data_IF_074132930303
#
_entry.id   IF_074132930303
#
_cell.length_a   1.000
_cell.length_b   1.000
_cell.length_c   1.000
_cell.angle_alpha   90.00
_cell.angle_beta   90.00
_cell.angle_gamma   90.00
#
_symmetry.space_group_name_H-M   'P 1'
#
loop_
_entity.id
_entity.type
_entity.pdbx_description
1 polymer ?
#
# COMPACT_ATOMS: atom_id res chain seq x y z
N UNK A 1 -36.15 -1.37 -10.26
CA UNK A 1 -34.53 -1.58 -10.29
C UNK A 1 -33.85 -1.95 -8.94
N UNK A 2 -33.98 -3.29 -9.06
CA UNK A 2 -33.87 -4.06 -7.79
C UNK A 2 -33.68 -5.25 -7.75
N UNK A 3 -33.30 -5.94 -8.76
CA UNK A 3 -32.94 -7.33 -8.43
C UNK A 3 -31.55 -7.70 -9.26
N UNK A 4 -31.29 -7.06 -10.67
CA UNK A 4 -29.98 -7.39 -10.78
C UNK A 4 -28.67 -6.62 -10.00
N UNK A 5 -29.18 -5.42 -9.41
CA UNK A 5 -28.53 -4.66 -8.59
C UNK A 5 -27.96 -5.42 -7.42
N UNK A 6 -29.11 -6.27 -6.81
CA UNK A 6 -29.21 -7.39 -5.41
C UNK A 6 -27.76 -8.93 -6.03
N UNK A 7 -28.08 -9.25 -7.14
CA UNK A 7 -27.27 -10.36 -7.82
C UNK A 7 -25.77 -9.62 -7.53
N UNK A 8 -25.58 -8.63 -8.23
CA UNK A 8 -24.44 -8.51 -8.59
C UNK A 8 -23.70 -7.69 -7.36
N UNK A 9 -23.95 -7.39 -6.15
CA UNK A 9 -23.89 -6.85 -5.65
C UNK A 9 -22.65 -8.38 -4.99
N UNK A 10 -24.10 -9.32 -4.24
CA UNK A 10 -23.54 -10.39 -3.71
C UNK A 10 -22.23 -11.42 -4.84
N UNK A 11 -22.79 -11.49 -5.78
CA UNK A 11 -21.35 -11.72 -6.73
C UNK A 11 -20.08 -11.05 -6.48
N UNK A 12 -20.39 -9.59 -6.55
CA UNK A 12 -19.09 -9.16 -6.28
C UNK A 12 -18.69 -9.01 -4.66
N UNK A 13 -19.36 -9.19 -3.80
CA UNK A 13 -19.02 -9.70 -2.56
C UNK A 13 -17.87 -11.20 -2.16
N UNK A 14 -18.61 -11.99 -2.97
CA UNK A 14 -18.35 -13.54 -2.87
C UNK A 14 -16.86 -13.44 -3.95
N UNK A 15 -16.52 -12.74 -4.37
CA UNK A 15 -15.71 -12.74 -5.62
C UNK A 15 -13.73 -11.91 -4.58
N UNK A 16 -14.98 -10.69 -4.14
CA UNK A 16 -13.97 -10.45 -3.25
C UNK A 16 -13.59 -11.24 -2.12
N UNK A 17 -14.21 -11.92 -1.42
CA UNK A 17 -13.90 -12.97 -0.40
C UNK A 17 -13.09 -14.24 -0.80
N UNK A 18 -13.29 -14.50 -2.00
CA UNK A 18 -12.56 -15.78 -2.68
C UNK A 18 -11.40 -15.02 -3.23
N UNK A 19 -10.78 -14.35 -3.48
CA UNK A 19 -9.80 -13.50 -3.55
C UNK A 19 -8.77 -13.51 -2.24
N UNK A 20 -8.83 -13.20 -1.45
CA UNK A 20 -8.90 -12.97 0.02
C UNK A 20 -8.74 -14.45 0.58
N UNK A 21 -9.16 -15.48 0.29
CA UNK A 21 -8.59 -16.84 0.50
C UNK A 21 -8.01 -17.65 -0.40
N UNK A 22 -8.23 -17.36 -1.26
CA UNK A 22 -7.33 -18.02 -2.60
C UNK A 22 -5.48 -17.79 -2.12
N UNK A 23 -5.67 -16.52 -1.54
CA UNK A 23 -4.30 -16.11 -1.09
C UNK A 23 -3.82 -17.18 0.38
N UNK A 24 -4.74 -16.43 0.84
CA UNK A 24 -4.73 -17.32 2.62
C UNK A 24 -4.28 -19.10 2.00
N UNK A 25 -5.35 -19.31 1.51
CA UNK A 25 -4.28 -20.87 1.02
C UNK A 25 -3.36 -21.58 0.44
N UNK A 26 -2.88 -20.66 -0.62
CA UNK A 26 -1.85 -20.56 -1.11
C UNK A 26 -0.27 -20.80 -0.77
N UNK A 27 -0.81 -19.87 0.42
CA UNK A 27 0.24 -19.54 1.26
C UNK A 27 -0.11 -19.78 2.74
N UNK A 28 -0.53 -20.75 3.79
CA UNK A 28 -1.08 -21.58 4.65
C UNK A 28 -1.23 -20.28 5.60
N UNK A 29 -1.86 -19.15 5.31
CA UNK A 29 -2.23 -18.12 5.90
C UNK A 29 -3.22 -18.99 7.18
N UNK A 30 -3.03 -19.39 8.23
CA UNK A 30 -4.22 -19.87 9.04
C UNK A 30 -4.99 -18.18 9.79
N UNK A 31 -6.11 -18.62 9.71
CA UNK A 31 -6.92 -17.67 10.15
C UNK A 31 -6.27 -16.81 11.53
N UNK A 32 -5.49 -15.88 11.59
CA UNK A 32 -4.95 -15.04 12.21
C UNK A 32 -6.37 -13.86 12.84
N UNK A 33 -6.14 -13.32 13.87
CA UNK A 33 -7.05 -12.53 14.51
C UNK A 33 -6.49 -10.76 14.19
N UNK A 34 -6.99 -10.15 13.27
CA UNK A 34 -8.57 -10.00 12.95
C UNK A 34 -8.74 -10.17 11.39
N UNK A 35 -8.27 -10.98 10.78
CA UNK A 35 -9.02 -11.00 9.32
C UNK A 35 -10.14 -11.58 9.34
N UNK A 36 -10.95 -12.68 10.17
CA UNK A 36 -12.23 -12.20 10.04
C UNK A 36 -13.16 -11.26 9.99
N UNK A 37 -12.42 -10.49 10.74
CA UNK A 37 -13.31 -8.79 10.52
C UNK A 37 -12.99 -8.19 9.49
N UNK A 38 -11.43 -8.34 9.08
CA UNK A 38 -11.13 -7.92 7.67
C UNK A 38 -11.98 -8.13 6.55
N UNK A 39 -12.59 -9.58 6.42
CA UNK A 39 -13.57 -10.28 5.55
C UNK A 39 -14.54 -9.73 5.86
N UNK A 40 -15.43 -9.77 6.38
CA UNK A 40 -16.73 -9.13 7.23
C UNK A 40 -16.72 -7.37 6.62
N UNK A 41 -15.82 -6.92 6.46
CA UNK A 41 -15.19 -5.53 6.41
C UNK A 41 -15.68 -5.51 4.95
N UNK A 42 -14.68 -6.12 4.33
CA UNK A 42 -14.85 -6.05 3.22
C UNK A 42 -16.14 -6.61 2.05
N UNK A 43 -16.99 -7.27 2.81
CA UNK A 43 -18.07 -7.79 2.44
C UNK A 43 -19.23 -6.71 2.44
N UNK A 44 -18.98 -6.03 3.10
CA UNK A 44 -20.06 -4.81 3.25
C UNK A 44 -19.65 -3.56 2.49
N UNK A 45 -18.67 -3.60 1.73
CA UNK A 45 -18.14 -2.68 1.03
C UNK A 45 -18.73 -2.44 -0.10
N UNK A 46 -19.82 -1.57 -0.76
CA UNK A 46 -20.52 -1.17 -1.83
C UNK A 46 -19.65 -0.40 -2.75
N UNK A 47 -20.06 -0.16 -4.19
CA UNK A 47 -19.43 0.51 -5.34
C UNK A 47 -18.38 -0.04 -5.46
N UNK A 48 -17.40 0.06 -6.74
CA UNK A 48 -16.32 -0.11 -6.80
C UNK A 48 -15.16 0.11 -6.46
N UNK A 49 -14.10 -0.59 -6.52
CA UNK A 49 -12.78 -1.06 -5.28
C UNK A 49 -12.11 -2.07 -5.66
N UNK A 50 -10.80 -2.16 -5.78
CA UNK A 50 -9.72 -3.23 -5.61
C UNK A 50 -9.30 -3.62 -4.58
N UNK A 51 -8.68 -5.10 -4.44
CA UNK A 51 -8.19 -5.90 -3.07
C UNK A 51 -7.14 -5.83 -3.68
N UNK A 52 -5.58 -4.91 -2.82
CA UNK A 52 -4.10 -5.73 -2.67
C UNK A 52 -4.26 -6.55 -1.66
N UNK A 53 -3.30 -8.02 -1.80
CA UNK A 53 -2.95 -9.08 -1.30
C UNK A 53 -1.62 -9.08 -1.47
N UNK A 54 -0.63 -9.26 -0.40
CA UNK A 54 0.61 -8.64 -0.86
C UNK A 54 1.24 -10.23 0.06
N UNK A 55 2.72 -10.51 -0.35
CA UNK A 55 3.67 -11.11 0.84
C UNK A 55 5.10 -10.49 1.35
N UNK A 56 5.38 -10.43 2.67
CA UNK A 56 7.01 -9.84 2.94
C UNK A 56 7.32 -10.75 3.10
N UNK A 57 8.51 -11.26 2.27
CA UNK A 57 9.51 -12.33 2.34
C UNK A 57 10.72 -11.46 3.46
N UNK A 58 11.29 -12.28 3.91
CA UNK A 58 12.03 -11.97 5.37
C UNK A 58 13.08 -12.99 5.20
N UNK A 59 14.26 -13.76 4.14
CA UNK A 59 14.74 -14.60 4.07
C UNK A 59 13.98 -15.88 3.54
N UNK A 60 13.75 -17.33 4.38
CA UNK A 60 13.05 -18.31 3.85
C UNK A 60 11.23 -17.87 4.53
N UNK A 61 11.43 -16.60 5.98
CA UNK A 61 10.13 -16.46 6.34
C UNK A 61 9.11 -15.76 4.96
N UNK A 62 7.74 -16.53 5.27
CA UNK A 62 6.95 -15.89 4.55
C UNK A 62 5.76 -14.87 5.20
N UNK A 63 5.42 -13.99 5.10
CA UNK A 63 4.17 -13.14 5.87
C UNK A 63 3.39 -13.10 4.52
N UNK A 64 2.58 -13.46 4.58
CA UNK A 64 0.99 -13.65 3.82
C UNK A 64 -0.27 -13.08 4.29
N UNK A 65 -0.45 -13.17 5.58
CA UNK A 65 -1.65 -12.26 6.03
C UNK A 65 -2.15 -10.67 6.15
N UNK A 66 -1.78 -10.38 4.36
CA UNK A 66 -1.34 -9.32 4.48
C UNK A 66 -2.64 -8.30 3.28
N UNK A 67 -3.81 -7.59 3.64
CA UNK A 67 -4.24 -7.34 2.53
C UNK A 67 -4.74 -5.87 2.57
N UNK A 68 -5.27 -4.87 1.99
CA UNK A 68 -5.41 -3.61 1.63
C UNK A 68 -6.92 -3.72 0.76
N UNK A 69 -7.95 -3.00 1.12
CA UNK A 69 -8.89 -2.65 0.57
C UNK A 69 -8.51 -1.17 -0.14
N UNK A 70 -8.58 -1.04 -1.85
CA UNK A 70 -8.71 0.45 -2.32
C UNK A 70 -10.06 0.75 -2.98
N UNK A 71 -10.48 1.95 -2.19
CA UNK A 71 -11.87 2.60 -2.41
C UNK A 71 -11.48 3.43 -3.78
N UNK A 72 -12.28 3.19 -4.90
CA UNK A 72 -12.75 3.55 -6.09
C UNK A 72 -13.94 4.86 -5.36
N UNK A 73 -13.82 6.26 -4.90
CA UNK A 73 -14.60 6.99 -4.80
C UNK A 73 -14.37 7.87 -5.64
N UNK A 74 -15.37 9.13 -6.25
CA UNK A 74 -15.49 10.70 -6.14
C UNK A 74 -14.83 11.21 -5.19
N UNK A 75 -14.12 12.30 -5.32
CA UNK A 75 -13.11 13.00 -4.53
C UNK A 75 -14.41 14.08 -3.78
N UNK A 76 -13.47 14.13 -2.12
CA UNK A 76 -14.60 14.67 -1.41
C UNK A 76 -14.99 13.90 -0.38
N UNK A 77 -16.54 14.30 -0.03
CA UNK A 77 -17.49 13.56 0.84
C UNK A 77 -17.46 12.13 1.16
N UNK A 78 -17.36 11.74 -0.24
CA UNK A 78 -17.48 10.33 -0.10
C UNK A 78 -16.14 9.39 -0.01
N UNK A 79 -14.77 10.24 0.34
CA UNK A 79 -13.85 9.62 0.98
C UNK A 79 -14.23 9.80 3.09
N UNK A 80 -14.01 10.63 3.09
CA UNK A 80 -14.46 10.72 4.62
C UNK A 80 -15.61 9.73 4.92
N UNK A 81 -16.63 9.00 4.12
CA UNK A 81 -17.53 8.10 5.04
C UNK A 81 -17.10 6.93 4.54
N UNK A 82 -15.77 6.51 3.70
CA UNK A 82 -15.19 5.35 3.26
C UNK A 82 -14.22 5.30 4.58
N UNK A 83 -13.66 6.52 5.06
CA UNK A 83 -12.86 6.75 6.41
C UNK A 83 -13.92 6.17 7.41
N UNK A 84 -14.82 6.93 7.58
CA UNK A 84 -15.77 6.40 8.89
C UNK A 84 -16.14 4.68 9.00
N UNK A 85 -16.43 4.26 7.81
CA UNK A 85 -16.70 2.83 7.45
C UNK A 85 -14.93 2.15 8.14
N UNK A 86 -14.16 2.47 7.40
CA UNK A 86 -13.00 1.91 7.99
C UNK A 86 -12.26 1.99 9.59
N UNK A 87 -12.90 2.75 10.19
CA UNK A 87 -12.95 3.34 11.21
C UNK A 87 -13.23 2.47 12.15
N UNK A 88 -14.74 2.66 11.84
CA UNK A 88 -15.78 1.52 12.67
C UNK A 88 -15.26 -0.46 12.49
N UNK A 89 -14.65 -0.52 11.51
CA UNK A 89 -13.96 -1.66 11.17
C UNK A 89 -12.87 -1.53 11.83
N UNK A 90 -11.91 -0.38 12.71
CA UNK A 90 -10.83 -0.84 13.84
C UNK A 90 -11.29 -0.73 15.34
N UNK A 91 -12.21 0.14 15.41
CA UNK A 91 -13.50 -0.22 16.97
C UNK A 91 -13.92 -1.46 16.79
N UNK A 92 -14.47 -2.21 15.85
CA UNK A 92 -14.52 -3.61 15.85
C UNK A 92 -13.68 -4.44 16.55
N UNK A 93 -12.19 -4.29 15.66
CA UNK A 93 -10.70 -4.88 16.52
C UNK A 93 -10.40 -4.57 17.85
N UNK A 94 -10.77 -2.95 17.99
CA UNK A 94 -10.47 -3.04 19.05
C UNK A 94 -11.51 -3.23 20.56
N UNK A 95 -12.53 -3.75 20.01
CA UNK A 95 -13.88 -4.08 21.31
C UNK A 95 -13.61 -5.35 21.36
N UNK A 96 -12.05 -6.27 21.24
CA UNK A 96 -11.41 -7.19 21.87
C UNK A 96 -10.61 -6.58 23.04
N UNK A 97 -10.51 -7.56 24.18
CA UNK A 97 -10.19 -7.73 25.92
C UNK A 97 -8.62 -7.49 25.96
N UNK A 98 -7.75 -6.84 24.70
CA UNK A 98 -6.53 -6.85 25.00
C UNK A 98 -5.66 -6.02 23.67
N UNK A 99 -6.80 -4.99 22.97
CA UNK A 99 -6.03 -4.19 21.75
C UNK A 99 -6.81 -3.06 22.08
N UNK A 100 -5.67 -1.90 21.63
CA UNK A 100 -6.09 -0.04 22.29
C UNK A 100 -4.83 0.22 21.23
N UNK A 101 -5.42 0.98 20.22
CA UNK A 101 -4.90 1.61 18.88
C UNK A 101 -4.59 3.18 19.84
N UNK A 102 -3.49 3.56 18.81
CA UNK A 102 -3.23 4.60 19.30
C UNK A 102 -3.44 5.63 18.09
N UNK A 103 -4.22 6.57 17.90
CA UNK A 103 -5.01 7.69 16.57
C UNK A 103 -4.31 8.87 16.97
N UNK A 104 -3.13 8.84 17.60
CA UNK A 104 -2.94 10.37 18.07
C UNK A 104 -1.95 11.13 17.32
N UNK A 105 -1.32 10.56 16.06
CA UNK A 105 -0.48 10.98 15.21
C UNK A 105 -1.64 11.10 14.03
N UNK A 106 -2.23 9.79 13.81
CA UNK A 106 -3.31 10.33 12.87
C UNK A 106 -4.07 11.23 12.82
N UNK A 107 -5.24 11.27 14.21
CA UNK A 107 -5.56 12.31 14.65
C UNK A 107 -4.81 14.36 14.26
N UNK A 108 -3.60 14.07 14.56
CA UNK A 108 -3.10 15.05 14.16
C UNK A 108 -2.62 15.49 12.81
N UNK A 109 -2.77 14.67 11.66
CA UNK A 109 -2.44 14.43 10.42
C UNK A 109 -3.16 14.97 10.28
N UNK A 110 -5.02 14.84 10.35
CA UNK A 110 -6.13 14.81 9.48
C UNK A 110 -6.42 16.31 10.81
N UNK A 111 -6.49 16.77 11.65
CA UNK A 111 -6.95 18.19 12.11
C UNK A 111 -8.33 18.34 11.84
N UNK A 112 -8.39 19.70 11.83
CA UNK A 112 -9.94 20.01 12.30
C UNK A 112 -10.48 20.61 10.39
N UNK A 113 -9.70 20.98 10.09
CA UNK A 113 -10.25 21.37 8.56
C UNK A 113 -9.57 20.59 7.68
N UNK A 114 -9.48 19.21 7.30
CA UNK A 114 -8.80 18.37 6.62
C UNK A 114 -9.61 18.56 5.49
N UNK A 115 -9.16 18.73 4.07
CA UNK A 115 -9.78 19.16 2.97
C UNK A 115 -9.88 17.87 2.49
N UNK A 116 -11.07 17.33 1.78
CA UNK A 116 -10.99 16.08 1.18
C UNK A 116 -11.31 15.95 0.21
N UNK A 117 -11.57 17.04 -0.67
CA UNK A 117 -11.24 16.86 -2.17
C UNK A 117 -10.11 16.86 -2.75
N UNK A 118 -9.27 16.76 -1.82
CA UNK A 118 -7.42 16.32 -2.01
C UNK A 118 -7.37 15.55 -1.99
N UNK A 119 -8.07 14.26 -1.55
CA UNK A 119 -7.71 12.86 -1.00
C UNK A 119 -8.14 12.24 -2.83
N UNK A 120 -7.19 11.63 -3.23
CA UNK A 120 -7.45 11.16 -4.58
C UNK A 120 -7.30 9.48 -4.12
N UNK A 121 -7.34 9.27 -3.38
CA UNK A 121 -7.15 7.49 -2.99
C UNK A 121 -7.23 7.42 -1.15
N UNK A 122 -8.35 6.49 -0.79
CA UNK A 122 -8.24 6.12 0.29
C UNK A 122 -7.80 4.68 0.43
N UNK A 123 -7.40 3.83 1.38
CA UNK A 123 -7.41 2.51 1.50
C UNK A 123 -6.92 2.10 3.31
N UNK A 124 -7.32 0.73 3.27
CA UNK A 124 -7.65 0.75 4.57
C UNK A 124 -7.36 -1.30 4.34
N UNK A 125 -6.43 -1.56 5.44
CA UNK A 125 -6.57 -2.70 5.66
C UNK A 125 -5.66 -3.59 6.91
N UNK A 126 -5.15 -4.30 6.26
CA UNK A 126 -4.15 -5.48 7.93
C UNK A 126 -3.16 -6.18 7.55
N UNK A 127 -1.74 -5.93 8.31
CA UNK A 127 -0.52 -6.76 8.01
C UNK A 127 -0.39 -7.46 9.45
N UNK A 128 -1.22 -8.92 9.56
CA UNK A 128 -1.30 -9.94 10.32
C UNK A 128 -0.05 -10.56 10.44
N UNK A 129 0.17 -10.81 11.99
CA UNK A 129 1.64 -12.02 12.37
C UNK A 129 1.10 -13.14 13.55
N UNK A 130 1.64 -14.22 13.50
CA UNK A 130 1.59 -14.84 14.65
C UNK A 130 1.70 -14.30 15.63
N UNK A 131 2.42 -13.68 16.31
CA UNK A 131 2.37 -12.21 17.41
C UNK A 131 1.49 -11.39 17.21
N UNK A 132 0.55 -11.25 17.88
CA UNK A 132 -0.95 -10.42 17.94
C UNK A 132 -0.01 -9.22 18.09
N UNK A 133 0.91 -8.73 19.29
CA UNK A 133 1.12 -7.64 19.12
C UNK A 133 1.78 -6.66 17.80
N UNK A 134 2.45 -7.82 16.72
CA UNK A 134 3.01 -7.37 15.67
C UNK A 134 2.06 -7.15 14.64
N UNK A 135 1.20 -7.28 14.48
CA UNK A 135 -0.28 -7.44 13.80
C UNK A 135 -0.48 -5.76 13.72
N UNK A 136 -0.81 -5.27 12.79
CA UNK A 136 -1.31 -3.97 12.46
C UNK A 136 -2.54 -4.08 11.48
N UNK A 137 -3.01 -2.76 11.46
CA UNK A 137 -4.15 -2.22 11.04
C UNK A 137 -3.89 -0.87 10.04
N UNK A 138 -4.49 -0.81 8.78
CA UNK A 138 -3.64 0.28 7.80
C UNK A 138 -4.46 1.04 7.10
N UNK A 139 -3.94 1.94 7.32
CA UNK A 139 -4.51 3.38 5.90
C UNK A 139 -3.57 3.86 5.58
N UNK A 140 -4.09 4.33 4.25
CA UNK A 140 -2.94 5.32 2.85
C UNK A 140 -3.88 5.93 2.63
N UNK A 141 -3.21 7.50 2.64
CA UNK A 141 -4.04 8.48 2.08
C UNK A 141 -2.60 8.95 0.88
N UNK A 142 -4.02 9.09 -0.06
CA UNK A 142 -2.39 9.91 -1.59
C UNK A 142 -3.61 10.90 -1.94
N UNK A 143 -2.87 11.84 -1.99
CA UNK A 143 -3.02 13.31 -1.71
C UNK A 143 -2.85 14.14 -2.49
N UNK A 144 -3.24 15.27 -3.24
CA UNK A 144 -2.84 16.25 -4.52
C UNK A 144 -3.47 17.63 -4.24
N UNK A 145 -2.27 18.28 -4.92
CA UNK A 145 -2.54 20.47 -4.08
C UNK A 145 -2.32 20.09 -3.29
N UNK A 146 -1.79 19.45 -1.95
CA UNK A 146 -2.62 19.69 -0.33
C UNK A 146 -0.63 19.51 0.43
N UNK A 147 -0.02 20.64 -0.10
CA UNK A 147 1.65 20.86 0.51
C UNK A 147 1.65 20.61 1.98
N UNK A 148 0.63 21.64 2.59
CA UNK A 148 0.69 21.68 4.19
C UNK A 148 0.47 20.44 4.73
N UNK A 149 -0.49 19.28 4.20
CA UNK A 149 -0.51 17.84 4.66
C UNK A 149 0.70 16.77 4.41
N UNK A 150 1.74 17.18 3.10
CA UNK A 150 2.53 16.75 3.28
C UNK A 150 3.67 16.87 4.52
N UNK A 151 3.96 18.44 4.61
CA UNK A 151 4.72 19.30 5.90
C UNK A 151 4.54 18.83 7.20
N UNK A 152 2.66 18.21 7.52
CA UNK A 152 2.17 17.80 8.63
C UNK A 152 2.87 16.37 8.54
N UNK A 153 2.60 15.60 7.49
CA UNK A 153 2.91 13.89 8.04
C UNK A 153 4.52 13.68 7.82
N UNK A 154 5.41 14.98 7.27
CA UNK A 154 6.61 15.00 7.51
C UNK A 154 7.07 15.18 9.21
N UNK A 155 6.64 16.06 9.32
CA UNK A 155 6.93 16.64 11.12
C UNK A 155 6.27 15.33 11.81
N UNK A 156 5.11 14.98 11.71
CA UNK A 156 4.64 13.62 12.59
C UNK A 156 5.21 12.44 12.45
N UNK A 157 6.45 12.37 10.93
CA UNK A 157 6.75 11.07 11.08
C UNK A 157 8.14 11.12 11.94
N UNK A 158 8.70 11.95 12.76
CA UNK A 158 9.98 12.51 13.40
C UNK A 158 10.82 11.82 12.39
N UNK A 159 10.96 11.90 10.69
CA UNK A 159 12.11 11.63 10.00
C UNK A 159 13.07 12.14 10.24
N UNK A 160 14.24 11.31 10.05
CA UNK A 160 15.56 11.28 10.71
C UNK A 160 16.27 12.97 9.17
N UNK A 161 16.97 13.32 10.02
CA UNK A 161 18.02 13.95 8.90
C UNK A 161 18.01 13.79 7.43
N UNK A 162 18.52 12.06 7.52
CA UNK A 162 18.53 11.97 6.08
C UNK A 162 17.16 12.45 5.19
N UNK A 163 16.13 11.49 5.90
CA UNK A 163 15.07 11.86 4.94
C UNK A 163 14.35 13.11 4.57
N UNK A 164 14.67 14.00 6.01
CA UNK A 164 14.32 15.23 5.35
C UNK A 164 15.45 16.30 4.42
N UNK A 165 16.57 15.62 4.18
CA UNK A 165 17.34 15.85 3.15
C UNK A 165 17.05 15.65 1.56
N UNK A 166 16.44 14.02 1.80
CA UNK A 166 16.10 13.59 0.55
C UNK A 166 14.68 14.26 0.03
N UNK A 167 14.14 14.92 0.65
CA UNK A 167 12.94 15.63 0.17
C UNK A 167 13.11 17.19 -0.14
N UNK A 168 14.04 17.41 0.55
CA UNK A 168 14.94 19.08 0.67
C UNK A 168 15.67 19.12 -1.19
N UNK A 169 16.47 17.54 -1.41
CA UNK A 169 16.73 17.69 -2.71
C UNK A 169 16.00 17.20 -3.49
N UNK A 170 14.87 16.30 -3.73
CA UNK A 170 13.92 16.10 -4.69
C UNK A 170 13.01 17.55 -5.08
N UNK A 171 12.49 18.31 -3.79
CA UNK A 171 12.19 19.69 -4.09
C UNK A 171 12.62 20.72 -4.99
N UNK A 172 14.09 20.42 -5.47
CA UNK A 172 15.12 21.12 -6.08
C UNK A 172 14.70 20.96 -7.55
N UNK A 173 13.76 19.51 -7.96
CA UNK A 173 13.67 19.19 -9.24
C UNK A 173 12.70 19.03 -9.18
N UNK A 174 11.56 18.38 -8.24
CA UNK A 174 9.69 18.72 -8.51
C UNK A 174 9.45 20.14 -7.23
N UNK A 175 8.14 20.79 -7.93
CA UNK A 175 8.00 21.61 -7.04
C UNK A 175 6.74 21.14 -5.92
N UNK A 176 6.64 21.10 -4.52
CA UNK A 176 5.75 20.71 -3.82
C UNK A 176 4.44 20.48 -3.99
N UNK A 177 4.18 21.15 -4.92
CA UNK A 177 2.85 21.45 -5.47
C UNK A 177 2.31 20.77 -6.32
N UNK A 178 3.42 19.69 -6.89
CA UNK A 178 3.44 19.26 -7.72
C UNK A 178 3.71 17.40 -7.44
N UNK A 179 4.47 17.25 -6.04
CA UNK A 179 4.11 15.94 -5.82
C UNK A 179 2.64 15.71 -4.83
N UNK A 180 2.72 14.11 -5.58
CA UNK A 180 1.71 13.09 -5.19
C UNK A 180 1.71 12.40 -4.14
N UNK A 181 2.12 12.37 -3.01
CA UNK A 181 2.38 11.53 -2.14
C UNK A 181 1.39 10.66 -1.71
N UNK A 182 1.73 9.46 -1.43
CA UNK A 182 1.33 8.32 -0.28
C UNK A 182 1.11 8.76 1.09
N UNK A 183 0.53 8.35 1.98
CA UNK A 183 0.50 8.86 3.34
C UNK A 183 0.04 7.40 4.06
N UNK A 184 1.24 6.81 4.66
CA UNK A 184 0.55 5.61 5.49
C UNK A 184 0.39 5.70 7.15
N UNK A 185 -0.35 4.89 7.33
CA UNK A 185 -0.79 4.91 8.99
C UNK A 185 -0.85 3.36 9.16
N UNK A 186 0.32 3.15 10.09
CA UNK A 186 -0.02 1.82 10.62
C UNK A 186 0.12 1.70 12.19
N UNK A 187 -1.52 0.72 12.67
CA UNK A 187 -1.45 0.68 14.25
C UNK A 187 -1.41 -0.44 14.23
N UNK A 188 -0.29 -1.22 15.62
CA UNK A 188 -0.22 -2.32 15.61
C UNK A 188 -1.16 -2.09 16.98
N UNK A 189 -1.43 -3.31 17.65
CA UNK A 189 -2.40 -3.97 18.32
C UNK A 189 -1.94 -3.97 19.42
N UNK A 190 -0.62 -3.47 19.72
CA UNK A 190 0.22 -3.28 20.45
C UNK A 190 -0.04 -1.51 21.54
N UNK A 191 -0.57 -1.05 20.19
CA UNK A 191 -0.23 0.75 20.82
C UNK A 191 0.42 1.38 20.33
N UNK A 192 1.39 0.86 19.02
CA UNK A 192 2.57 1.71 18.78
C UNK A 192 1.91 1.46 17.18
N UNK A 193 1.93 3.30 16.85
CA UNK A 193 1.33 3.94 15.70
C UNK A 193 2.82 4.58 14.90
N UNK A 194 2.60 4.20 13.28
CA UNK A 194 3.97 4.95 12.99
C UNK A 194 3.18 5.60 11.72
N UNK A 195 3.66 6.34 10.68
CA UNK A 195 3.47 6.99 10.03
C UNK A 195 4.31 7.17 8.68
N UNK A 196 4.31 6.89 7.67
CA UNK A 196 5.36 6.96 6.66
C UNK A 196 4.78 7.47 5.25
N UNK A 197 6.17 7.93 4.66
CA UNK A 197 5.56 8.98 3.97
C UNK A 197 6.22 8.47 2.54
N UNK A 198 5.51 8.19 1.37
CA UNK A 198 6.10 7.64 -0.03
C UNK A 198 6.47 8.78 -1.03
N UNK A 199 7.12 8.80 -1.44
CA UNK A 199 7.78 10.23 -2.43
C UNK A 199 6.91 9.44 -3.97
N UNK A 200 6.75 10.28 -4.59
CA UNK A 200 6.20 9.38 -5.95
C UNK A 200 7.25 9.79 -7.00
N UNK A 201 7.56 9.03 -8.15
CA UNK A 201 7.84 9.59 -9.30
C UNK A 201 7.39 9.00 -10.47
N UNK A 202 6.77 9.88 -11.61
CA UNK A 202 6.17 8.87 -12.66
C UNK A 202 6.96 8.65 -13.88
N UNK A 203 6.30 7.38 -14.36
CA UNK A 203 7.31 7.30 -15.75
C UNK A 203 7.86 8.63 -16.91
N UNK A 204 6.18 9.41 -17.02
CA UNK A 204 6.86 10.59 -17.85
C UNK A 204 7.81 11.50 -17.49
N UNK A 205 8.21 11.19 -16.15
CA UNK A 205 9.10 12.16 -15.46
C UNK A 205 10.61 11.55 -15.32
N UNK A 206 10.91 9.97 -15.45
CA UNK A 206 11.90 9.19 -15.51
C UNK A 206 12.89 9.85 -16.48
N UNK A 207 12.58 10.06 -17.65
CA UNK A 207 13.18 10.78 -18.53
C UNK A 207 13.59 12.45 -18.59
N UNK A 208 13.00 13.13 -17.39
CA UNK A 208 13.36 14.60 -17.23
C UNK A 208 14.80 14.75 -17.11
N UNK A 209 15.98 15.46 -17.73
CA UNK A 209 17.45 15.78 -17.33
C UNK A 209 17.65 15.93 -15.69
N UNK A 210 16.22 16.88 -15.20
CA UNK A 210 16.55 17.30 -14.04
C UNK A 210 16.23 15.82 -12.96
N UNK A 211 15.13 15.12 -13.13
CA UNK A 211 14.67 13.60 -12.55
C UNK A 211 15.80 12.80 -12.52
N UNK A 212 16.53 12.64 -13.78
CA UNK A 212 17.47 11.95 -14.29
C UNK A 212 18.87 12.31 -13.62
N UNK A 213 19.00 13.34 -13.38
CA UNK A 213 20.20 13.94 -12.64
C UNK A 213 20.29 13.68 -10.95
N UNK A 214 18.92 13.84 -10.41
CA UNK A 214 18.45 13.33 -9.28
C UNK A 214 18.45 11.87 -8.79
N UNK A 215 18.21 10.85 -9.67
CA UNK A 215 18.44 9.69 -9.53
C UNK A 215 19.33 9.15 -9.17
N UNK A 216 20.39 9.30 -10.66
CA UNK A 216 22.00 9.15 -10.98
C UNK A 216 23.15 9.78 -9.27
N UNK A 217 22.70 10.89 -8.82
CA UNK A 217 23.51 11.55 -8.09
C UNK A 217 23.30 10.29 -6.20
N UNK A 218 21.64 10.24 -6.48
CA UNK A 218 21.20 9.34 -5.11
C UNK A 218 21.46 7.51 -5.11
N UNK A 219 21.09 7.27 -6.38
CA UNK A 219 21.18 5.76 -6.50
C UNK A 219 21.87 5.09 -7.27
N UNK A 220 22.11 3.48 -6.74
CA UNK A 220 23.37 3.12 -7.79
C UNK A 220 22.07 2.64 -8.91
N UNK A 221 23.23 1.96 -10.06
CA UNK A 221 22.60 1.44 -11.50
C UNK A 221 21.13 0.41 -10.98
N UNK A 222 21.45 -0.37 -10.04
CA UNK A 222 20.77 -1.50 -9.75
C UNK A 222 19.81 -1.03 -9.47
N UNK A 223 19.35 0.38 -8.46
CA UNK A 223 17.83 0.72 -8.09
C UNK A 223 17.25 1.04 -9.46
N UNK A 224 18.01 1.49 -10.51
CA UNK A 224 17.72 2.30 -11.68
C UNK A 224 17.31 1.84 -12.65
N UNK A 225 17.66 0.25 -12.63
CA UNK A 225 17.39 -0.84 -13.22
C UNK A 225 16.20 -1.02 -13.72
N UNK A 226 15.18 -1.48 -12.82
CA UNK A 226 14.03 -1.36 -12.54
C UNK A 226 12.96 -0.82 -13.21
N UNK A 227 13.06 0.80 -13.58
CA UNK A 227 12.64 1.72 -13.42
C UNK A 227 12.15 1.70 -15.06
N UNK A 228 12.83 0.65 -16.09
CA UNK A 228 12.77 0.74 -17.28
C UNK A 228 11.50 0.01 -17.80
N UNK A 229 10.78 -1.32 -16.68
CA UNK A 229 9.94 -1.58 -16.71
C UNK A 229 8.55 -0.93 -16.10
N UNK A 230 9.16 -0.06 -14.78
CA UNK A 230 8.01 0.77 -14.07
C UNK A 230 7.28 1.83 -14.51
N UNK A 231 5.81 2.10 -14.00
CA UNK A 231 4.61 3.45 -14.13
C UNK A 231 5.27 4.16 -12.83
N UNK A 232 5.51 3.68 -12.02
CA UNK A 232 5.87 4.33 -10.71
C UNK A 232 6.68 3.95 -10.29
N UNK A 233 7.66 5.10 -9.21
CA UNK A 233 8.51 4.42 -8.35
C UNK A 233 8.60 5.18 -7.03
N UNK A 234 8.26 4.78 -5.65
CA UNK A 234 8.31 5.61 -4.42
C UNK A 234 9.46 5.33 -3.86
N UNK A 235 9.48 6.38 -2.94
CA UNK A 235 10.57 6.25 -1.84
C UNK A 235 10.12 6.12 -0.92
N UNK A 236 9.97 5.15 0.27
CA UNK A 236 9.32 5.17 1.21
C UNK A 236 10.23 5.78 2.61
N UNK A 237 9.80 6.33 3.19
CA UNK A 237 10.12 7.38 4.56
C UNK A 237 9.70 7.06 5.69
N UNK A 238 10.44 6.37 6.44
CA UNK A 238 9.42 5.99 7.88
C UNK A 238 11.01 5.98 8.64
N UNK A 239 10.69 6.24 9.98
CA UNK A 239 12.01 6.57 10.86
C UNK A 239 11.88 4.62 11.48
N UNK A 240 10.60 4.24 11.42
CA UNK A 240 10.36 1.96 11.25
C UNK A 240 11.89 1.57 10.44
N UNK A 241 12.28 2.46 9.39
CA UNK A 241 13.21 1.66 8.68
C UNK A 241 14.38 2.43 8.25
N UNK A 242 15.24 1.62 9.13
CA UNK A 242 16.39 1.94 8.85
C UNK A 242 17.16 2.38 7.36
N UNK A 243 16.76 1.80 6.51
CA UNK A 243 17.27 2.30 5.43
C UNK A 243 15.80 2.26 4.07
N UNK A 244 15.69 3.14 3.48
CA UNK A 244 14.55 3.53 2.77
C UNK A 244 14.02 2.58 2.16
N UNK A 245 12.83 1.74 2.06
CA UNK A 245 12.48 0.77 1.07
C UNK A 245 11.97 1.89 0.16
N UNK A 246 12.25 0.91 -1.44
CA UNK A 246 12.25 1.68 -2.62
C UNK A 246 10.97 0.88 -3.08
N UNK A 247 9.80 1.15 -3.92
CA UNK A 247 8.95 0.68 -4.23
C UNK A 247 8.55 0.93 -5.71
N UNK A 248 8.76 -0.15 -6.67
CA UNK A 248 8.56 -0.18 -8.38
C UNK A 248 7.24 -0.87 -8.50
N UNK A 249 6.20 0.04 -9.31
CA UNK A 249 5.05 -0.45 -9.81
C UNK A 249 5.37 -0.74 -11.01
N UNK A 250 5.46 -2.09 -11.32
CA UNK A 250 5.87 -3.15 -12.51
C UNK A 250 4.33 -2.78 -13.73
N UNK A 251 4.71 -2.22 -14.93
CA UNK A 251 3.45 -2.67 -15.98
C UNK A 251 3.08 -3.85 -16.05
N UNK A 252 3.94 -4.61 -15.58
CA UNK A 252 3.92 -6.00 -16.02
C UNK A 252 4.46 -6.85 -14.95
N UNK A 253 3.48 -8.07 -13.91
CA UNK A 253 4.12 -9.32 -13.13
C UNK A 253 4.79 -9.94 -13.91
N UNK A 254 4.75 -10.12 -14.99
CA UNK A 254 5.52 -11.43 -15.89
C UNK A 254 7.25 -10.91 -15.94
N UNK A 255 7.41 -9.18 -15.71
CA UNK A 255 8.60 -8.41 -16.16
C UNK A 255 9.62 -8.66 -14.61
N UNK A 256 9.35 -9.26 -13.40
CA UNK A 256 9.60 -8.89 -11.81
C UNK A 256 10.80 -9.67 -11.98
N UNK A 257 10.86 -11.17 -12.89
CA UNK A 257 12.17 -11.39 -13.06
C UNK A 257 13.49 -10.71 -13.79
N UNK A 258 12.81 -10.36 -14.29
CA UNK A 258 14.35 -8.99 -15.80
C UNK A 258 14.80 -8.99 -14.45
N UNK A 259 14.30 -8.17 -13.36
CA UNK A 259 15.27 -7.23 -12.75
C UNK A 259 15.00 -7.74 -11.29
N UNK A 260 14.43 -8.86 -10.25
CA UNK A 260 14.68 -8.84 -9.82
C UNK A 260 14.97 -10.62 -9.25
N UNK A 261 16.21 -10.48 -8.43
CA UNK A 261 16.72 -12.31 -8.36
C UNK A 261 16.31 -12.41 -7.12
N UNK A 262 15.45 -13.40 -7.01
CA UNK A 262 14.24 -14.01 -6.11
C UNK A 262 14.56 -14.96 -5.68
N UNK A 263 14.71 -15.39 -4.08
CA UNK A 263 14.74 -16.10 -3.35
C UNK A 263 13.68 -17.04 -4.04
N UNK A 264 13.82 -18.69 -3.24
CA UNK A 264 12.75 -19.75 -3.49
C UNK A 264 11.15 -19.57 -2.73
N UNK A 265 11.03 -18.68 -1.42
CA UNK A 265 10.20 -18.38 -0.80
C UNK A 265 9.44 -17.23 -1.93
N UNK A 266 10.25 -16.03 -2.00
CA UNK A 266 9.65 -14.92 -2.85
C UNK A 266 8.96 -15.65 -4.37
N UNK A 267 10.00 -16.74 -5.09
CA UNK A 267 9.66 -17.65 -6.36
C UNK A 267 8.45 -18.12 -6.44
N UNK A 268 8.55 -18.79 -5.46
CA UNK A 268 7.09 -19.50 -5.04
C UNK A 268 5.78 -18.56 -5.31
N UNK A 269 6.14 -17.53 -4.70
CA UNK A 269 4.70 -16.50 -4.33
C UNK A 269 4.16 -15.54 -6.05
N UNK A 270 5.47 -15.50 -6.55
CA UNK A 270 5.30 -15.09 -7.53
C UNK A 270 5.03 -15.78 -8.81
N UNK A 271 4.68 -17.68 -8.91
CA UNK A 271 4.78 -18.36 -9.64
C UNK A 271 3.03 -18.45 -9.65
N UNK A 272 2.57 -18.49 -8.36
CA UNK A 272 1.11 -18.77 -7.64
C UNK A 272 0.71 -17.82 -8.91
N UNK A 273 0.97 -16.34 -8.17
CA UNK A 273 0.68 -14.76 -9.24
C UNK A 273 0.51 -14.82 -10.74
N UNK A 274 1.33 -15.39 -10.82
CA UNK A 274 1.70 -15.80 -12.37
C UNK A 274 0.33 -16.20 -13.37
N UNK A 275 -0.38 -17.24 -12.49
CA UNK A 275 -1.48 -18.02 -13.27
C UNK A 275 -2.81 -17.39 -12.88
N UNK A 276 -2.70 -16.85 -11.60
CA UNK A 276 -3.93 -16.02 -11.06
C UNK A 276 -4.52 -14.93 -12.06
N UNK A 277 -5.68 -14.60 -12.39
CA UNK A 277 -6.45 -13.57 -13.04
C UNK A 277 -6.62 -12.15 -11.77
N UNK A 278 -5.43 -11.65 -11.96
CA UNK A 278 -5.07 -10.27 -11.05
C UNK A 278 -5.00 -9.45 -12.45
N UNK A 279 -4.95 -7.99 -11.90
CA UNK A 279 -4.31 -6.96 -12.53
C UNK A 279 -2.99 -7.19 -13.41
N UNK A 280 -2.52 -6.67 -14.67
CA UNK A 280 -1.38 -6.94 -15.01
C UNK A 280 0.06 -6.50 -14.06
N UNK A 281 -0.20 -4.88 -13.51
CA UNK A 281 0.60 -4.55 -12.64
C UNK A 281 0.76 -5.24 -11.26
N UNK A 282 1.84 -4.73 -11.22
CA UNK A 282 2.49 -5.61 -9.19
C UNK A 282 3.20 -4.37 -8.86
N UNK A 283 3.09 -4.14 -7.07
CA UNK A 283 4.44 -3.24 -6.67
C UNK A 283 5.28 -4.39 -6.43
N UNK A 284 6.40 -3.96 -6.36
CA UNK A 284 7.78 -4.66 -5.59
C UNK A 284 8.55 -3.91 -4.39
N UNK A 285 8.27 -3.77 -3.44
CA UNK A 285 9.11 -3.27 -2.38
C UNK A 285 10.33 -3.87 -2.00
N UNK A 286 11.22 -3.02 -1.93
CA UNK A 286 12.85 -3.92 -1.83
C UNK A 286 13.70 -2.55 -1.05
N UNK A 287 14.30 -3.59 0.06
CA UNK A 287 15.70 -2.10 0.68
C UNK A 287 16.44 -2.23 -0.76
N UNK A 288 17.74 -1.04 -0.98
CA UNK A 288 18.38 -0.82 -2.11
C UNK A 288 19.60 -1.66 -1.72
N UNK A 289 19.73 -2.58 -0.35
CA UNK A 289 21.21 -3.22 -0.14
C UNK A 289 20.78 -4.22 -0.64
N UNK A 290 19.76 -4.81 -0.66
CA UNK A 290 18.84 -6.19 -1.33
C UNK A 290 19.06 -6.23 -2.90
N UNK A 291 18.89 -5.17 -3.70
CA UNK A 291 19.46 -5.18 -5.28
C UNK A 291 20.85 -4.79 -5.27
N UNK A 292 21.71 -5.12 -4.45
CA UNK A 292 23.27 -5.06 -4.84
C UNK A 292 23.77 -7.15 -4.28
N UNK A 293 22.95 -7.47 -4.00
CA UNK A 293 22.97 -8.55 -3.30
C UNK A 293 23.09 -9.94 -4.95
N UNK A 294 23.70 -11.10 -5.13
CA UNK A 294 23.60 -11.98 -5.84
C UNK A 294 22.05 -12.54 -5.70
N UNK A 295 21.35 -12.84 -5.27
CA UNK A 295 20.20 -13.05 -4.72
C UNK A 295 19.06 -11.99 -3.72
N UNK A 296 18.41 -12.01 -3.72
CA UNK A 296 17.29 -11.08 -2.71
C UNK A 296 16.53 -12.07 -1.86
N UNK A 297 16.90 -11.35 -0.77
CA UNK A 297 16.31 -12.45 0.73
C UNK A 297 15.25 -11.56 1.01
N UNK A 298 15.22 -10.25 0.92
CA UNK A 298 13.76 -9.37 1.88
C UNK A 298 13.59 -8.75 0.50
N UNK A 299 11.91 -8.83 0.37
CA UNK A 299 11.19 -8.23 -0.34
C UNK A 299 9.55 -8.63 -0.31
N UNK A 300 8.98 -7.24 -0.83
CA UNK A 300 7.32 -7.66 -0.32
C UNK A 300 7.04 -7.67 -1.82
N UNK A 301 6.00 -7.95 -2.38
CA UNK A 301 5.35 -8.61 -3.48
C UNK A 301 4.09 -8.07 -3.24
N UNK A 302 3.18 -7.47 -4.35
CA UNK A 302 1.66 -6.55 -4.26
C UNK A 302 1.18 -7.01 -5.29
N UNK A 303 0.16 -7.54 -4.63
CA UNK A 303 -0.64 -8.14 -6.29
C UNK A 303 -2.48 -7.35 -6.05
N UNK A 304 -2.92 -7.09 -7.70
CA UNK A 304 -4.12 -7.04 -6.82
C UNK A 304 -5.18 -7.19 -8.20
N UNK A 305 -6.34 -7.09 -7.73
CA UNK A 305 -7.71 -7.32 -8.12
C UNK A 305 -8.79 -6.39 -7.92
N UNK A 306 -9.75 -5.69 -8.83
CA UNK A 306 -10.31 -4.45 -9.17
C UNK A 306 -11.99 -5.81 -9.74
N UNK A 307 -12.62 -5.21 -8.57
CA UNK A 307 -13.60 -5.50 -8.23
C UNK A 307 -14.80 -4.32 -8.76
N UNK A 308 -15.63 -4.29 -10.06
CA UNK A 308 -16.11 -3.15 -10.73
C UNK A 308 -17.95 -3.72 -10.51
N UNK A 309 -18.48 -2.90 -10.19
CA UNK A 309 -19.89 -3.14 -11.65
C UNK A 309 -20.08 -2.80 -12.86
N UNK A 310 -20.62 -3.90 -13.44
CA UNK A 310 -20.71 -3.54 -14.67
C UNK A 310 -21.95 -2.55 -15.00
N UNK A 311 -21.39 -1.84 -15.73
CA UNK A 311 -22.72 -0.84 -16.05
C UNK A 311 -23.22 -1.47 -16.78
N UNK A 312 -24.54 -1.37 -16.42
CA UNK A 312 -25.76 -1.76 -17.30
C UNK A 312 -26.16 -0.71 -18.46
N UNK A 313 -25.31 -0.84 -19.53
CA UNK A 313 -25.48 -0.05 -21.09
C UNK A 313 -26.71 -0.49 -21.36
N UNK A 314 -28.12 0.43 -20.90
CA UNK A 314 -29.19 0.53 -21.20
C UNK A 314 -29.59 1.66 -22.67
#
# INVERSE_FOLDING_TARGET
MTSISVIQRNFLREQRLHFIRAHQNAFDVNPIFPLQHFEEFVGKVTGDCAIEASCKIENDQLIASRFLLFYFRDAGQAYKKCLQESIAFFSQVESQVQVKLNYDIFQKFLGKDFDWSKVMRLTTGVDLRSNLPDSSLKFHFRVKDYPEKIDTALRLSSIDKISGKMLNSLSKFIPRSQLIPQIGFDFYLNGRTEIELYLELFEKDFLKPEIQSFLQQRFPKSVLTPLEDSQIFHIGLSQANANPVLYYRLKSKHNLLNHFRLNDAAQRVHSFYHQQETVPYMWVGVAEKELKKTRIENIRLYYFKSFKYENSSS
#
